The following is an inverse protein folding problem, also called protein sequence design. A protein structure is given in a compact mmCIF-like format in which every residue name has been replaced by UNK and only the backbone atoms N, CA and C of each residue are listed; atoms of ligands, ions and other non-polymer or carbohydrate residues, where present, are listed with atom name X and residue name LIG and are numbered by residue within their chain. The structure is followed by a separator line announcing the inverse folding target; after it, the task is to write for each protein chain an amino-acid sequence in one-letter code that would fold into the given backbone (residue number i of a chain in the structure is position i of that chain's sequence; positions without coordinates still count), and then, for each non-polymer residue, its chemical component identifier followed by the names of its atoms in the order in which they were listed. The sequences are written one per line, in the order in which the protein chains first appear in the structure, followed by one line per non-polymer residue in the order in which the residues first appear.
data_IF_048584651631
#
_entry.id   IF_048584651631
#
_cell.length_a   1.000
_cell.length_b   1.000
_cell.length_c   1.000
_cell.angle_alpha   90.00
_cell.angle_beta   90.00
_cell.angle_gamma   90.00
#
_symmetry.space_group_name_H-M   'P 1'
#
loop_
_entity.id
_entity.type
_entity.pdbx_description
1 polymer ?
#
# COMPACT_ATOMS: atom_id res chain seq x y z
N UNK A 1 27.03 19.31 -12.03
CA UNK A 1 26.04 20.20 -13.14
C UNK A 1 25.21 19.27 -13.50
N UNK A 2 24.16 18.64 -12.37
CA UNK A 2 23.20 18.56 -12.52
C UNK A 2 21.18 19.00 -12.90
N UNK A 3 20.94 19.43 -14.01
CA UNK A 3 19.84 20.38 -13.87
C UNK A 3 18.47 19.60 -13.54
N UNK A 4 17.80 19.81 -12.57
CA UNK A 4 16.76 19.16 -11.71
C UNK A 4 15.62 20.41 -11.65
N UNK A 5 14.19 19.57 -12.45
CA UNK A 5 12.99 20.18 -12.33
C UNK A 5 12.38 18.97 -11.38
N UNK A 6 11.82 20.58 -10.36
CA UNK A 6 11.19 19.62 -8.60
C UNK A 6 10.08 20.24 -9.04
N UNK A 7 8.36 19.49 -8.78
CA UNK A 7 7.67 19.83 -8.85
C UNK A 7 6.66 19.34 -7.60
N UNK A 8 6.19 20.12 -7.03
CA UNK A 8 5.35 19.61 -6.13
C UNK A 8 3.63 20.28 -6.05
N UNK A 9 2.80 19.14 -6.30
CA UNK A 9 1.48 19.36 -6.64
C UNK A 9 0.58 18.50 -5.35
N UNK A 10 0.94 17.56 -4.38
CA UNK A 10 0.29 17.02 -3.52
C UNK A 10 -0.81 17.78 -2.66
N UNK A 11 -0.51 19.59 -2.34
CA UNK A 11 -1.35 20.20 -2.28
C UNK A 11 -2.27 21.13 -2.71
N UNK A 12 -3.38 22.24 -2.35
CA UNK A 12 -3.87 23.03 -3.03
C UNK A 12 -2.80 24.32 -3.86
N UNK A 13 -1.54 24.35 -2.91
CA UNK A 13 -0.87 25.24 -3.65
C UNK A 13 0.64 24.83 -4.53
N UNK A 14 0.73 24.64 -6.16
CA UNK A 14 1.53 23.92 -6.37
C UNK A 14 2.71 24.73 -7.02
N UNK A 15 3.49 23.93 -6.53
CA UNK A 15 5.01 24.69 -7.11
C UNK A 15 5.71 23.81 -7.82
N UNK A 16 6.78 24.50 -8.29
CA UNK A 16 8.06 24.48 -9.24
C UNK A 16 8.64 24.69 -9.21
N UNK A 17 10.27 24.16 -8.90
CA UNK A 17 11.38 24.73 -8.58
C UNK A 17 12.91 24.19 -9.56
N UNK A 18 13.58 24.75 -10.11
CA UNK A 18 14.64 24.79 -11.18
C UNK A 18 15.79 24.44 -10.68
N UNK A 19 16.53 23.72 -10.17
CA UNK A 19 17.98 23.67 -9.54
C UNK A 19 19.46 23.42 -10.37
N UNK A 20 20.12 23.90 -10.09
CA UNK A 20 21.22 23.15 -10.98
C UNK A 20 22.57 22.80 -9.47
N UNK A 21 22.68 21.55 -9.45
CA UNK A 21 23.03 20.60 -8.66
C UNK A 21 21.92 21.64 -7.19
N UNK A 22 22.82 21.98 -5.86
CA UNK A 22 21.83 22.36 -5.00
C UNK A 22 21.27 23.79 -4.76
N UNK A 23 21.68 24.70 -5.99
CA UNK A 23 21.23 25.55 -6.15
C UNK A 23 20.33 26.20 -6.87
N UNK A 24 19.17 26.85 -6.47
CA UNK A 24 18.16 27.06 -6.95
C UNK A 24 17.84 28.21 -8.23
N UNK A 25 17.60 28.19 -9.36
CA UNK A 25 18.24 29.25 -10.30
C UNK A 25 16.82 29.68 -10.59
N UNK A 26 15.40 28.99 -10.21
CA UNK A 26 14.21 29.61 -10.51
C UNK A 26 13.56 29.13 -9.56
N UNK A 27 12.28 29.76 -8.93
CA UNK A 27 10.94 28.59 -8.33
C UNK A 27 10.02 29.70 -7.98
N UNK A 28 8.70 28.99 -8.12
CA UNK A 28 7.26 29.46 -8.32
C UNK A 28 6.61 28.71 -7.84
N UNK A 29 4.86 29.11 -7.06
CA UNK A 29 4.02 28.55 -6.73
C UNK A 29 2.67 29.56 -6.81
N UNK A 30 1.56 28.69 -7.09
CA UNK A 30 0.35 29.50 -7.51
C UNK A 30 -0.49 28.20 -6.57
N UNK A 31 -1.97 28.98 -6.26
CA UNK A 31 -2.89 28.71 -5.62
C UNK A 31 -3.41 27.93 -6.99
N UNK A 32 -4.07 26.61 -6.89
CA UNK A 32 -4.50 25.51 -8.15
C UNK A 32 -6.22 26.58 -8.35
N UNK A 33 -6.59 26.91 -7.12
CA UNK A 33 -8.10 27.83 -7.11
C UNK A 33 -8.26 29.25 -7.85
N UNK A 34 -6.56 29.47 -8.24
CA UNK A 34 -6.69 31.13 -8.39
C UNK A 34 -7.38 30.65 -10.02
N UNK A 35 -8.55 31.68 -10.62
CA UNK A 35 -8.74 31.50 -11.71
C UNK A 35 -7.55 31.48 -13.10
N UNK A 36 -6.27 32.60 -12.59
CA UNK A 36 -5.29 32.81 -13.69
C UNK A 36 -4.71 31.46 -13.58
N UNK A 37 -4.56 30.88 -12.72
CA UNK A 37 -3.63 29.01 -12.85
C UNK A 37 -4.54 28.36 -14.10
N UNK A 38 -3.63 27.78 -14.96
CA UNK A 38 -4.05 27.09 -16.07
C UNK A 38 -3.80 25.63 -15.59
N UNK A 39 -1.88 25.13 -15.51
CA UNK A 39 -1.82 23.98 -15.29
C UNK A 39 -0.31 23.80 -14.78
N UNK A 40 0.13 22.88 -13.67
CA UNK A 40 1.30 22.66 -13.68
C UNK A 40 2.51 22.72 -14.70
N UNK A 41 2.09 22.41 -16.13
CA UNK A 41 3.21 22.51 -16.91
C UNK A 41 3.31 23.85 -17.22
N UNK A 42 2.61 24.85 -17.27
CA UNK A 42 2.71 26.09 -17.76
C UNK A 42 3.70 26.50 -16.47
N UNK A 43 3.23 26.43 -15.33
CA UNK A 43 4.00 26.51 -13.71
C UNK A 43 5.64 26.46 -14.42
N UNK A 44 5.91 24.90 -14.24
CA UNK A 44 7.28 24.39 -14.61
C UNK A 44 7.72 25.14 -15.67
N UNK A 45 6.82 25.18 -16.57
CA UNK A 45 7.39 26.23 -17.98
C UNK A 45 7.91 27.73 -17.89
N UNK A 46 7.48 28.16 -16.86
CA UNK A 46 7.76 28.78 -16.47
C UNK A 46 8.79 29.55 -15.44
N UNK A 47 8.97 28.78 -15.02
CA UNK A 47 10.39 28.47 -13.64
C UNK A 47 11.29 28.06 -14.81
N UNK A 48 11.37 27.22 -15.98
CA UNK A 48 12.35 26.82 -16.73
C UNK A 48 13.20 27.89 -17.07
N UNK A 49 11.98 29.20 -17.86
CA UNK A 49 12.17 29.87 -18.61
C UNK A 49 12.81 30.96 -17.70
N UNK A 50 12.76 31.58 -16.52
CA UNK A 50 13.48 32.17 -15.68
C UNK A 50 14.52 31.96 -15.31
N UNK A 51 14.78 31.00 -15.12
CA UNK A 51 16.05 29.97 -15.10
C UNK A 51 16.91 29.90 -16.44
N UNK A 52 16.46 30.67 -17.41
CA UNK A 52 17.35 30.92 -18.55
C UNK A 52 17.98 29.70 -18.89
N UNK A 53 16.76 28.38 -18.95
CA UNK A 53 16.62 27.03 -19.59
C UNK A 53 15.59 26.51 -20.73
N UNK A 54 15.38 25.39 -21.00
CA UNK A 54 14.48 24.86 -21.61
C UNK A 54 14.54 23.38 -21.15
N UNK A 55 13.52 22.80 -21.64
CA UNK A 55 12.82 21.34 -20.99
C UNK A 55 13.80 20.81 -21.31
N UNK A 56 14.55 20.75 -22.74
CA UNK A 56 15.87 20.03 -23.43
C UNK A 56 17.13 20.33 -22.67
N UNK A 57 17.35 20.65 -21.17
CA UNK A 57 18.57 21.12 -21.00
C UNK A 57 18.73 20.09 -19.63
N UNK A 58 16.71 19.25 -19.38
CA UNK A 58 16.65 18.90 -17.84
C UNK A 58 17.76 17.21 -18.00
N UNK A 59 18.79 17.08 -17.00
CA UNK A 59 18.98 15.60 -16.40
C UNK A 59 18.61 14.75 -15.75
N UNK A 60 17.54 15.56 -15.18
CA UNK A 60 16.55 14.90 -13.79
C UNK A 60 15.13 15.49 -13.29
N UNK A 61 14.40 14.86 -13.29
CA UNK A 61 12.95 15.28 -12.39
C UNK A 61 12.98 14.73 -10.95
N UNK A 62 12.09 15.83 -10.23
CA UNK A 62 11.22 15.24 -9.26
C UNK A 62 10.48 15.58 -8.87
N UNK A 63 9.37 14.87 -8.01
CA UNK A 63 8.04 14.81 -7.67
C UNK A 63 7.72 14.58 -6.43
N UNK A 64 6.54 15.45 -5.80
CA UNK A 64 5.46 14.65 -4.36
C UNK A 64 4.67 13.78 -4.88
N UNK A 65 5.03 12.64 -4.93
CA UNK A 65 4.22 11.38 -5.07
C UNK A 65 3.19 11.19 -4.08
N UNK A 66 2.54 11.91 -2.83
CA UNK A 66 1.76 12.16 -2.13
C UNK A 66 2.52 11.39 -0.78
N UNK A 67 1.43 10.88 0.12
CA UNK A 67 -0.12 11.24 0.19
C UNK A 67 -0.59 12.89 -0.28
N UNK A 68 -1.57 13.27 -0.61
CA UNK A 68 -2.40 13.95 -0.73
C UNK A 68 -3.13 14.05 -1.37
N UNK A 69 -3.92 15.22 -2.20
CA UNK A 69 -5.19 15.28 -2.84
C UNK A 69 -5.12 14.07 -4.12
N UNK A 70 -5.73 13.39 -4.31
CA UNK A 70 -5.48 12.34 -5.37
C UNK A 70 -5.38 13.36 -6.60
N UNK A 71 -6.50 13.84 -6.87
CA UNK A 71 -6.44 14.50 -8.58
C UNK A 71 -4.88 15.29 -9.09
N UNK A 72 -4.72 15.97 -8.05
CA UNK A 72 -3.08 17.00 -7.43
C UNK A 72 -2.14 16.54 -7.81
N UNK A 73 -2.44 15.22 -7.10
CA UNK A 73 -1.14 14.45 -6.73
C UNK A 73 -0.57 13.69 -8.63
N UNK A 74 -1.84 13.06 -8.90
CA UNK A 74 -2.09 13.04 -10.31
C UNK A 74 -1.13 14.06 -11.36
N UNK A 75 -1.93 15.16 -11.16
CA UNK A 75 -1.17 15.84 -12.12
C UNK A 75 0.38 16.35 -11.95
N UNK A 76 1.05 16.80 -11.01
CA UNK A 76 2.29 16.10 -10.62
C UNK A 76 2.79 15.21 -11.72
N UNK A 77 2.62 13.80 -11.30
CA UNK A 77 3.01 12.34 -11.43
C UNK A 77 3.02 12.75 -13.14
N UNK A 78 1.88 13.13 -13.81
CA UNK A 78 1.33 13.00 -15.14
C UNK A 78 2.31 13.57 -15.92
N UNK A 79 2.76 15.05 -15.58
CA UNK A 79 3.49 15.94 -16.24
C UNK A 79 5.32 15.83 -15.98
N UNK A 80 5.59 15.06 -14.60
CA UNK A 80 6.58 14.59 -14.90
C UNK A 80 7.34 13.19 -16.17
N UNK A 81 6.45 12.44 -15.61
CA UNK A 81 6.36 11.28 -16.14
C UNK A 81 6.47 11.59 -18.26
N UNK A 82 5.67 12.74 -18.45
CA UNK A 82 5.28 13.25 -19.75
C UNK A 82 6.89 13.97 -20.17
N UNK A 83 7.07 14.74 -19.16
CA UNK A 83 8.62 15.37 -19.77
C UNK A 83 9.55 13.81 -19.63
N UNK A 84 9.93 13.34 -18.55
CA UNK A 84 10.34 12.15 -18.23
C UNK A 84 10.67 11.24 -19.99
N UNK A 85 9.75 10.45 -19.58
CA UNK A 85 9.44 10.06 -21.16
C UNK A 85 9.91 10.67 -22.75
N UNK A 86 9.48 11.66 -22.69
CA UNK A 86 9.79 12.63 -24.28
C UNK A 86 11.40 13.12 -23.82
N UNK A 87 12.02 12.74 -22.74
CA UNK A 87 13.43 12.83 -22.56
C UNK A 87 14.30 11.96 -22.65
N UNK A 88 14.14 10.72 -21.70
CA UNK A 88 14.95 9.71 -21.51
C UNK A 88 15.72 9.59 -20.55
N UNK A 89 14.98 10.50 -19.41
CA UNK A 89 15.51 11.48 -18.34
C UNK A 89 15.17 11.01 -17.04
N UNK A 90 15.58 10.31 -15.63
CA UNK A 90 14.94 10.12 -14.56
C UNK A 90 13.82 10.69 -13.59
N UNK A 91 13.35 9.86 -13.35
CA UNK A 91 11.97 11.04 -11.85
C UNK A 91 12.55 10.49 -10.65
N UNK A 92 12.92 11.12 -10.14
CA UNK A 92 12.94 11.20 -8.51
C UNK A 92 11.78 11.60 -7.81
N UNK A 93 11.17 10.38 -7.01
CA UNK A 93 9.76 10.73 -6.32
C UNK A 93 10.62 10.82 -4.84
N UNK A 94 9.42 11.88 -4.34
CA UNK A 94 9.38 12.36 -2.59
C UNK A 94 8.44 12.35 -2.26
N UNK A 95 7.91 11.48 -0.41
CA UNK A 95 7.23 11.11 -0.23
C UNK A 95 6.50 12.51 0.91
N UNK A 96 5.31 12.71 0.92
CA UNK A 96 5.21 13.82 1.31
C UNK A 96 5.01 13.62 2.56
N UNK A 97 4.60 12.57 3.46
CA UNK A 97 4.79 12.06 4.77
C UNK A 97 6.51 12.44 5.14
N UNK A 98 7.55 12.15 4.62
CA UNK A 98 8.80 12.69 4.38
C UNK A 98 8.95 14.17 4.84
N UNK A 99 8.57 14.31 3.38
CA UNK A 99 8.75 15.94 3.21
C UNK A 99 8.22 16.83 4.59
N UNK A 100 6.76 16.21 4.98
CA UNK A 100 7.02 17.37 6.80
C UNK A 100 7.26 16.95 7.85
N UNK A 101 8.06 15.49 7.86
CA UNK A 101 8.81 14.66 8.84
C UNK A 101 9.84 15.65 8.72
N UNK A 102 10.76 16.42 7.93
CA UNK A 102 12.33 16.59 8.06
C UNK A 102 12.62 17.52 9.47
N UNK A 103 12.67 17.38 10.71
CA UNK A 103 13.20 17.78 11.71
C UNK A 103 14.31 16.95 12.44
N UNK A 104 15.21 18.01 12.89
CA UNK A 104 16.20 16.85 14.13
C UNK A 104 14.87 16.82 15.17
N UNK A 105 14.98 15.61 15.64
CA UNK A 105 13.83 15.03 17.01
C UNK A 105 12.59 14.19 16.22
N UNK A 106 11.50 13.85 17.27
CA UNK A 106 10.48 13.00 17.20
C UNK A 106 9.77 14.15 16.75
N UNK A 107 9.28 13.54 15.14
CA UNK A 107 8.25 14.09 14.52
C UNK A 107 6.90 13.28 14.30
N UNK A 108 5.80 14.11 14.22
CA UNK A 108 4.26 13.41 13.72
C UNK A 108 4.01 14.08 12.36
N UNK A 109 3.64 13.26 11.03
CA UNK A 109 3.50 14.28 9.68
C UNK A 109 2.17 13.22 9.66
N UNK A 110 1.24 14.08 9.10
CA UNK A 110 -0.16 13.40 9.13
C UNK A 110 -0.88 13.84 7.64
N UNK A 111 -1.83 13.54 7.08
CA UNK A 111 -2.24 13.80 5.23
C UNK A 111 -3.35 13.46 5.38
N UNK A 112 -4.53 14.08 4.81
CA UNK A 112 -5.54 13.16 4.69
C UNK A 112 -5.83 11.88 3.39
N UNK A 113 -6.68 11.14 3.86
CA UNK A 113 -6.68 9.84 2.97
C UNK A 113 -8.13 9.87 2.28
N UNK A 114 -8.62 11.17 2.59
CA UNK A 114 -10.54 10.77 2.30
C UNK A 114 -11.41 10.94 3.61
N UNK A 115 -12.89 11.65 3.37
CA UNK A 115 -13.80 11.43 4.75
C UNK A 115 -13.33 11.75 5.94
N UNK A 116 -12.79 11.31 6.98
CA UNK A 116 -12.09 11.66 7.98
C UNK A 116 -10.85 10.37 8.91
N UNK A 117 -10.37 10.19 7.71
CA UNK A 117 -9.18 8.90 7.63
C UNK A 117 -8.07 9.70 7.58
N UNK A 118 -6.74 9.39 7.85
CA UNK A 118 -5.43 10.18 8.07
C UNK A 118 -4.25 9.15 8.11
N UNK A 119 -3.52 9.76 7.05
CA UNK A 119 -2.23 9.09 6.77
C UNK A 119 -1.04 9.45 7.69
N UNK A 120 -0.45 8.54 8.55
CA UNK A 120 0.03 9.58 9.88
C UNK A 120 1.86 8.56 9.95
N UNK A 121 2.70 9.51 9.62
CA UNK A 121 4.33 9.11 10.07
C UNK A 121 4.69 9.39 11.17
N UNK A 122 4.84 8.79 12.42
CA UNK A 122 5.65 9.08 13.42
C UNK A 122 6.90 8.76 13.40
N UNK A 123 8.07 9.51 13.27
CA UNK A 123 9.32 9.99 13.26
C UNK A 123 9.97 9.54 15.03
N UNK A 124 10.12 8.35 15.45
CA UNK A 124 11.11 8.60 16.54
C UNK A 124 11.97 9.44 17.23
N UNK A 125 12.76 9.24 18.38
CA UNK A 125 13.66 9.53 18.72
C UNK A 125 15.06 9.44 18.09
N UNK A 126 14.73 7.83 17.94
CA UNK A 126 15.71 6.51 17.91
C UNK A 126 16.13 6.90 15.74
N UNK A 127 15.15 7.54 14.90
CA UNK A 127 14.97 8.19 13.94
C UNK A 127 14.24 6.95 13.15
N UNK A 128 13.62 6.01 14.20
CA UNK A 128 12.80 5.14 13.40
C UNK A 128 11.36 5.36 12.97
N UNK A 129 11.20 5.04 12.15
CA UNK A 129 9.39 5.84 11.14
C UNK A 129 8.83 4.57 11.55
N UNK A 130 7.49 4.93 12.16
CA UNK A 130 6.34 4.06 12.73
C UNK A 130 5.11 4.99 11.26
N UNK A 131 4.15 3.97 11.34
CA UNK A 131 3.53 4.50 10.68
C UNK A 131 1.82 4.21 10.28
N UNK A 132 1.04 4.84 10.39
CA UNK A 132 -0.37 4.24 10.42
C UNK A 132 -1.24 5.36 9.46
N UNK A 133 -2.63 4.33 9.34
CA UNK A 133 -3.75 4.60 8.44
C UNK A 133 -4.92 4.64 8.98
N UNK A 134 -6.22 5.37 9.32
CA UNK A 134 -7.27 5.37 9.63
C UNK A 134 -7.82 6.66 10.27
N UNK A 135 -8.82 6.41 10.92
CA UNK A 135 -9.64 7.29 12.42
C UNK A 135 -8.30 8.21 12.65
N UNK A 136 -8.32 9.67 12.88
CA UNK A 136 -7.25 9.85 13.71
C UNK A 136 -6.88 9.47 15.12
N UNK A 137 -8.04 9.22 15.71
CA UNK A 137 -8.45 8.72 17.00
C UNK A 137 -8.10 7.50 17.34
N UNK A 138 -8.40 6.43 16.17
CA UNK A 138 -7.49 5.11 16.18
C UNK A 138 -6.39 4.91 15.61
N UNK A 139 -5.58 5.95 14.91
CA UNK A 139 -4.37 6.18 14.31
C UNK A 139 -3.24 6.34 15.54
N UNK A 140 -3.96 7.56 16.34
CA UNK A 140 -3.05 8.52 17.22
C UNK A 140 -3.02 7.03 18.56
N UNK A 141 -3.61 6.40 19.12
CA UNK A 141 -4.13 5.13 20.09
C UNK A 141 -2.98 4.16 19.95
N UNK A 142 -3.17 3.77 18.45
CA UNK A 142 -2.05 2.51 17.86
C UNK A 142 -0.37 3.00 18.23
N UNK A 143 -0.85 4.32 17.48
CA UNK A 143 0.65 5.08 17.92
C UNK A 143 1.57 4.61 18.83
N UNK A 144 0.98 5.32 20.33
CA UNK A 144 0.70 5.78 21.83
C UNK A 144 -0.03 4.65 22.27
N UNK A 145 -0.05 3.70 22.31
CA UNK A 145 -0.60 2.44 22.90
C UNK A 145 -1.24 2.42 24.33
N UNK A 146 -0.04 3.43 24.75
CA UNK A 146 0.36 3.31 26.62
C UNK A 146 0.26 4.99 27.21
N UNK A 147 -1.34 5.27 27.59
CA UNK A 147 -0.62 6.04 28.08
C UNK A 147 0.52 6.57 29.46
N UNK A 148 0.97 7.38 28.84
CA UNK A 148 2.46 7.36 29.66
C UNK A 148 3.53 6.38 29.30
N UNK A 149 2.91 5.15 28.29
CA UNK A 149 4.54 4.15 29.09
C UNK A 149 4.60 4.05 27.41
N UNK A 150 6.06 4.25 27.45
CA UNK A 150 7.58 4.00 27.36
C UNK A 150 6.99 2.25 26.63
N UNK A 151 7.67 2.10 25.27
CA UNK A 151 8.05 1.22 24.57
C UNK A 151 9.27 1.39 24.34
N UNK A 152 10.55 0.41 24.12
CA UNK A 152 12.00 0.44 24.45
C UNK A 152 12.89 1.51 23.77
N UNK A 153 12.18 2.42 22.83
CA UNK A 153 12.63 3.41 22.18
C UNK A 153 12.30 4.85 23.21
N UNK A 154 11.30 4.93 24.10
CA UNK A 154 10.83 6.29 24.92
C UNK A 154 10.59 6.91 24.84
N UNK A 155 9.31 7.56 25.30
CA UNK A 155 8.29 8.89 25.78
C UNK A 155 9.22 10.03 26.34
N UNK A 156 9.29 11.22 25.74
CA UNK A 156 9.73 12.61 26.16
C UNK A 156 8.67 12.99 26.87
N UNK A 157 9.00 12.69 28.10
CA UNK A 157 7.93 13.23 29.59
C UNK A 157 8.86 14.03 30.09
N UNK A 158 8.67 15.70 30.03
CA UNK A 158 9.14 16.79 31.21
C UNK A 158 10.69 16.55 31.21
N UNK A 159 11.26 17.41 30.01
CA UNK A 159 12.29 17.39 29.95
C UNK A 159 13.84 17.59 28.45
N UNK A 160 12.97 16.44 27.49
CA UNK A 160 13.61 16.35 26.16
C UNK A 160 12.36 17.72 25.26
N UNK A 161 12.78 16.96 23.89
CA UNK A 161 12.34 17.94 22.80
C UNK A 161 10.84 17.54 21.87
N UNK A 162 10.03 18.00 22.62
CA UNK A 162 8.69 17.99 22.28
C UNK A 162 8.09 17.26 20.92
N UNK A 163 7.03 16.79 20.65
CA UNK A 163 6.78 15.61 19.59
C UNK A 163 6.08 17.05 18.65
N UNK A 164 6.71 17.33 17.45
CA UNK A 164 6.27 18.00 16.31
C UNK A 164 5.13 17.62 15.64
N UNK A 165 4.06 17.99 15.62
CA UNK A 165 3.15 17.70 14.69
C UNK A 165 3.23 18.75 13.30
N UNK A 166 3.07 17.75 12.12
CA UNK A 166 2.87 18.87 10.91
C UNK A 166 2.10 18.12 10.04
N UNK A 167 1.18 18.40 9.31
CA UNK A 167 0.34 17.97 8.19
C UNK A 167 -1.23 18.47 8.50
N UNK A 168 -2.10 17.59 7.83
CA UNK A 168 -3.45 17.51 8.45
C UNK A 168 -3.90 17.64 9.56
N UNK A 169 -5.09 17.93 10.29
CA UNK A 169 -5.70 17.84 11.18
C UNK A 169 -5.08 18.08 12.73
N UNK A 170 -3.97 19.15 12.71
CA UNK A 170 -2.92 19.63 13.44
C UNK A 170 -3.90 20.08 15.11
N UNK A 171 -4.79 20.43 14.66
CA UNK A 171 -5.49 20.94 16.31
C UNK A 171 -5.82 20.07 16.70
N UNK A 172 -6.61 18.87 16.17
CA UNK A 172 -7.39 17.78 16.91
C UNK A 172 -6.24 16.71 17.22
N UNK A 173 -5.16 16.66 16.61
CA UNK A 173 -4.42 15.80 16.61
C UNK A 173 -3.63 16.12 18.59
N UNK A 174 -3.25 17.22 18.27
CA UNK A 174 -2.71 18.06 19.37
C UNK A 174 -3.69 17.48 20.91
N UNK A 175 -4.98 18.48 20.71
CA UNK A 175 -5.92 17.56 21.33
C UNK A 175 -6.11 15.88 22.09
N UNK A 176 -6.12 15.62 21.12
CA UNK A 176 -5.85 14.18 21.23
C UNK A 176 -4.70 13.59 22.12
N UNK A 177 -3.47 13.77 21.52
CA UNK A 177 -2.35 13.49 22.29
C UNK A 177 -1.90 14.06 23.63
N UNK A 178 -2.55 15.39 23.66
CA UNK A 178 -2.48 15.81 25.08
C UNK A 178 -3.79 14.97 25.99
N UNK A 179 -4.76 13.89 25.61
CA UNK A 179 -5.36 12.88 26.14
C UNK A 179 -4.92 12.06 26.80
N UNK A 180 -3.61 11.82 26.14
CA UNK A 180 -2.77 10.51 25.61
C UNK A 180 -1.27 10.97 26.78
N UNK A 181 -1.12 11.97 27.21
CA UNK A 181 -0.45 12.09 28.05
C UNK A 181 1.15 12.83 27.28
N UNK A 182 0.76 12.98 26.03
CA UNK A 182 2.26 13.18 25.08
C UNK A 182 2.54 14.44 24.82
N UNK A 183 3.52 14.81 25.10
CA UNK A 183 4.47 16.32 25.33
C UNK A 183 4.22 16.67 23.43
N UNK A 184 3.08 17.57 23.03
CA UNK A 184 3.39 18.10 21.39
C UNK A 184 3.16 19.54 21.06
N UNK A 185 3.82 19.69 19.96
CA UNK A 185 3.83 21.27 19.54
C UNK A 185 3.42 21.29 18.18
N UNK A 186 2.58 22.32 17.73
CA UNK A 186 2.31 22.77 16.05
C UNK A 186 3.54 22.95 15.26
N UNK A 187 3.65 22.49 14.50
CA UNK A 187 4.66 22.57 13.44
C UNK A 187 4.48 23.72 12.68
N UNK A 188 3.47 24.32 12.44
CA UNK A 188 2.94 25.53 11.65
C UNK A 188 2.54 24.52 10.15
N UNK A 189 2.89 23.89 9.37
CA UNK A 189 2.92 22.98 7.81
C UNK A 189 1.96 22.48 7.73
N UNK A 190 0.66 22.55 6.77
CA UNK A 190 -0.40 21.53 6.10
C UNK A 190 -0.35 21.08 5.53
N UNK A 191 0.63 21.15 4.50
CA UNK A 191 1.11 20.53 3.40
C UNK A 191 2.32 20.69 3.46
N UNK A 192 3.16 19.23 2.40
CA UNK A 192 4.59 19.99 1.33
C UNK A 192 4.25 20.93 0.49
N UNK A 193 5.41 21.67 0.95
CA UNK A 193 5.51 22.90 -0.39
C UNK A 193 6.72 22.64 -0.94
N UNK A 194 6.87 23.41 -2.27
CA UNK A 194 8.16 23.30 -3.08
C UNK A 194 9.90 23.46 -2.33
N UNK A 195 9.49 24.52 -1.23
CA UNK A 195 10.51 24.48 -0.31
C UNK A 195 10.54 22.96 0.03
N UNK A 196 9.68 22.62 0.74
CA UNK A 196 10.03 21.27 1.37
C UNK A 196 10.92 20.60 0.66
N UNK A 197 10.50 19.98 -0.99
CA UNK A 197 10.92 19.60 -2.13
C UNK A 197 12.16 19.49 -2.30
N UNK A 198 12.96 21.07 -2.31
CA UNK A 198 14.20 21.37 -2.51
C UNK A 198 15.14 21.29 -1.32
N UNK A 199 14.39 21.59 -0.24
CA UNK A 199 15.02 21.06 0.76
C UNK A 199 15.46 19.52 0.94
N UNK A 200 14.69 18.48 0.60
CA UNK A 200 14.89 17.35 0.79
C UNK A 200 15.59 16.69 -0.39
N UNK A 201 15.68 17.58 -1.88
CA UNK A 201 17.09 17.29 -2.74
C UNK A 201 17.97 17.61 -2.51
N UNK A 202 18.15 18.80 -2.17
CA UNK A 202 19.57 19.70 -1.43
C UNK A 202 20.31 18.14 -0.13
N UNK A 203 19.27 17.44 0.66
CA UNK A 203 19.84 16.63 1.95
C UNK A 203 20.20 15.29 0.87
N UNK A 204 19.79 14.81 -0.07
CA UNK A 204 19.65 14.03 -0.33
C UNK A 204 18.29 12.65 0.11
N UNK A 205 18.21 13.16 0.80
CA UNK A 205 16.39 12.51 1.37
C UNK A 205 15.86 11.72 0.53
N UNK A 206 16.28 10.97 -0.90
CA UNK A 206 15.43 10.54 -1.78
C UNK A 206 16.01 9.30 -2.02
N UNK A 207 15.02 8.46 -1.83
CA UNK A 207 15.29 6.76 -2.21
C UNK A 207 15.81 6.49 -3.67
N UNK A 208 17.31 5.92 -3.54
CA UNK A 208 18.02 5.69 -4.65
C UNK A 208 16.94 4.44 -5.51
N UNK A 209 16.07 3.79 -4.88
CA UNK A 209 15.64 2.92 -5.98
C UNK A 209 13.89 3.21 -6.46
N UNK A 210 13.71 4.55 -6.02
CA UNK A 210 13.01 5.41 -6.53
C UNK A 210 13.01 6.76 -8.19
N UNK A 211 14.22 6.43 -8.11
CA UNK A 211 14.78 7.33 -9.61
C UNK A 211 14.83 6.20 -10.65
N UNK A 212 13.57 6.52 -11.02
CA UNK A 212 13.00 5.39 -12.18
C UNK A 212 13.14 5.84 -13.44
N UNK A 213 13.70 5.17 -14.74
CA UNK A 213 13.58 5.34 -15.73
C UNK A 213 12.25 5.14 -16.51
N UNK A 214 11.60 4.35 -15.53
CA UNK A 214 10.10 4.10 -16.23
C UNK A 214 9.33 4.88 -15.32
N UNK A 215 8.00 5.16 -16.04
CA UNK A 215 6.73 6.00 -15.35
C UNK A 215 6.87 5.07 -13.73
N UNK A 216 6.59 6.60 -13.11
CA UNK A 216 6.15 6.70 -11.99
C UNK A 216 4.50 6.08 -11.97
N UNK A 217 4.59 5.70 -11.43
CA UNK A 217 2.57 5.67 -10.85
C UNK A 217 2.16 6.18 -9.72
N UNK A 218 0.98 6.64 -9.30
CA UNK A 218 0.79 7.26 -7.50
C UNK A 218 0.83 5.68 -7.07
N UNK A 219 0.78 5.08 -7.04
CA UNK A 219 0.96 3.99 -6.53
C UNK A 219 2.65 3.27 -6.25
N UNK A 220 3.49 3.85 -6.87
CA UNK A 220 4.88 3.36 -7.49
C UNK A 220 5.94 3.73 -5.97
N UNK A 221 5.39 4.86 -5.27
CA UNK A 221 5.78 4.88 -3.57
C UNK A 221 4.75 5.21 -2.98
N UNK A 222 3.45 4.33 -2.89
CA UNK A 222 2.50 4.84 -1.75
C UNK A 222 2.77 3.44 -1.15
N UNK A 223 3.31 4.84 0.72
CA UNK A 223 3.26 4.29 1.77
C UNK A 223 4.43 3.25 2.27
N UNK A 224 5.39 3.68 2.29
CA UNK A 224 6.60 3.12 3.43
C UNK A 224 5.68 2.93 4.69
N UNK A 225 4.46 3.05 4.82
CA UNK A 225 3.83 3.28 5.95
C UNK A 225 2.96 2.09 6.90
N UNK A 226 2.82 1.09 6.29
CA UNK A 226 1.92 -0.20 6.70
C UNK A 226 2.00 -0.31 5.46
N UNK A 227 2.74 -1.39 4.76
CA UNK A 227 2.23 -1.69 3.42
C UNK A 227 0.71 -2.82 3.22
N UNK A 228 0.57 -2.99 4.67
CA UNK A 228 -1.03 -4.02 4.44
C UNK A 228 -1.90 -2.93 4.92
N UNK A 229 -2.08 -1.70 5.59
CA UNK A 229 -2.22 -0.78 5.13
C UNK A 229 -2.69 -0.34 3.56
N UNK A 230 -1.85 0.31 2.73
CA UNK A 230 -2.26 0.62 1.41
C UNK A 230 -3.30 -0.51 0.78
N UNK A 231 -2.31 -2.05 0.98
CA UNK A 231 -3.48 -3.32 0.59
C UNK A 231 -4.80 -3.08 0.98
N UNK A 232 -5.27 -2.60 2.32
CA UNK A 232 -6.18 -2.67 3.01
C UNK A 232 -7.19 -2.02 2.04
N UNK A 233 -6.91 -0.37 2.20
CA UNK A 233 -7.06 0.77 0.85
C UNK A 233 -7.53 0.55 -0.28
N UNK A 234 -6.75 -0.18 -1.11
CA UNK A 234 -6.74 -0.77 -2.21
C UNK A 234 -7.76 -1.55 -2.87
N UNK A 235 -7.49 -2.67 -1.45
CA UNK A 235 -8.72 -3.61 -2.02
C UNK A 235 -10.13 -3.41 -1.24
N UNK A 236 -10.61 -2.31 -0.93
CA UNK A 236 -12.10 -1.39 -0.45
C UNK A 236 -12.18 -0.63 -1.23
N UNK A 237 -11.11 -0.17 -2.26
CA UNK A 237 -11.58 1.15 -2.88
C UNK A 237 -11.74 0.33 -4.52
N UNK A 238 -11.51 -1.56 -4.38
CA UNK A 238 -12.26 -1.97 -5.95
C UNK A 238 -10.32 -2.35 -6.88
N UNK A 239 -8.92 -2.43 -6.46
CA UNK A 239 -7.78 -1.89 -6.65
C UNK A 239 -7.59 -3.53 -6.46
N UNK A 240 -6.32 -3.92 -7.02
CA UNK A 240 -5.65 -5.23 -6.57
C UNK A 240 -4.33 -5.19 -6.22
N UNK A 241 -4.59 -6.47 -5.00
CA UNK A 241 -3.30 -6.34 -4.15
C UNK A 241 -1.97 -7.63 -4.65
N UNK A 242 -1.36 -6.62 -4.87
CA UNK A 242 0.33 -8.24 -4.26
C UNK A 242 0.59 -8.23 -2.91
N UNK A 243 -0.17 -9.86 -2.21
CA UNK A 243 -0.44 -9.79 -0.79
C UNK A 243 1.19 -11.69 -0.78
N UNK A 244 2.40 -10.97 0.19
CA UNK A 244 2.67 -12.37 0.74
C UNK A 244 1.58 -13.30 1.53
N UNK A 245 2.14 -14.09 1.25
CA UNK A 245 1.34 -15.32 2.20
C UNK A 245 2.33 -16.27 2.82
N UNK A 246 1.68 -17.13 3.36
CA UNK A 246 3.16 -18.42 3.98
C UNK A 246 3.50 -19.41 3.26
N UNK A 247 3.05 -19.26 1.87
CA UNK A 247 3.15 -20.20 0.90
C UNK A 247 3.68 -19.40 -0.37
N UNK A 248 3.00 -18.75 -1.37
CA UNK A 248 3.63 -18.22 -2.22
C UNK A 248 2.78 -16.74 -2.59
N UNK A 249 3.41 -15.31 -2.82
CA UNK A 249 2.17 -14.60 -3.42
C UNK A 249 1.02 -14.60 -4.09
N UNK A 250 -0.07 -13.93 -3.97
CA UNK A 250 -1.24 -14.14 -3.89
C UNK A 250 -1.86 -12.40 -4.80
N UNK A 251 -2.27 -12.75 -5.62
CA UNK A 251 -3.58 -11.87 -6.22
C UNK A 251 -4.67 -11.39 -5.48
N UNK A 252 -4.56 -10.50 -5.15
CA UNK A 252 -5.93 -10.82 -4.46
C UNK A 252 -7.03 -9.10 -4.43
N UNK A 253 -8.56 -9.63 -4.86
CA UNK A 253 -9.36 -8.34 -4.93
C UNK A 253 -10.56 -8.65 -3.84
N UNK A 254 -11.48 -7.88 -3.71
CA UNK A 254 -12.39 -7.23 -2.93
C UNK A 254 -13.24 -8.31 -3.37
N UNK A 255 -14.59 -8.80 -3.02
CA UNK A 255 -15.31 -10.01 -4.31
C UNK A 255 -16.31 -9.27 -4.58
N UNK A 256 -16.74 -8.04 -3.61
CA UNK A 256 -17.96 -7.08 -3.71
C UNK A 256 -17.57 -5.93 -5.44
N UNK A 257 -16.49 -5.99 -5.61
CA UNK A 257 -15.66 -4.84 -6.38
C UNK A 257 -15.15 -5.67 -7.97
N UNK A 258 -16.54 -5.97 -8.64
CA UNK A 258 -16.61 -6.49 -9.99
C UNK A 258 -15.41 -5.94 -10.93
N UNK A 259 -14.98 -4.89 -10.79
CA UNK A 259 -14.25 -3.79 -11.98
C UNK A 259 -13.19 -4.75 -11.26
N UNK A 260 -12.62 -5.24 -10.09
CA UNK A 260 -11.03 -5.15 -9.30
C UNK A 260 -10.99 -6.88 -9.78
N UNK A 261 -11.99 -7.83 -9.93
CA UNK A 261 -12.12 -8.99 -10.07
C UNK A 261 -11.57 -9.19 -11.46
N UNK A 262 -12.29 -8.17 -12.93
CA UNK A 262 -12.11 -8.32 -14.36
C UNK A 262 -10.68 -7.76 -14.38
N UNK A 263 -10.06 -6.93 -13.82
CA UNK A 263 -8.51 -6.32 -13.56
C UNK A 263 -7.39 -7.19 -13.02
N UNK A 264 -7.87 -8.46 -11.99
CA UNK A 264 -6.97 -9.59 -11.75
C UNK A 264 -7.03 -10.50 -12.66
N UNK A 265 -7.86 -10.64 -13.77
CA UNK A 265 -8.08 -11.65 -14.51
C UNK A 265 -6.92 -11.04 -16.07
N UNK A 266 -7.57 -10.23 -16.23
CA UNK A 266 -5.99 -9.09 -17.07
C UNK A 266 -4.79 -8.94 -16.64
N UNK A 267 -4.62 -8.96 -15.87
CA UNK A 267 -2.98 -8.79 -14.98
C UNK A 267 -2.51 -9.86 -15.14
N UNK A 268 -3.16 -11.17 -14.99
CA UNK A 268 -2.95 -12.54 -15.21
C UNK A 268 -2.81 -13.06 -16.31
N UNK A 269 -3.26 -12.57 -17.68
CA UNK A 269 -3.94 -12.93 -18.71
C UNK A 269 -4.56 -14.38 -18.82
N UNK A 270 -5.47 -13.92 -17.94
CA UNK A 270 -5.87 -16.03 -17.67
C UNK A 270 -7.65 -15.29 -17.97
N UNK A 271 -7.91 -16.78 -18.51
CA UNK A 271 -9.05 -16.78 -18.84
C UNK A 271 -10.61 -17.09 -17.52
N UNK A 272 -11.28 -16.50 -17.98
CA UNK A 272 -12.33 -16.39 -16.83
C UNK A 272 -12.49 -17.97 -16.48
N UNK A 273 -12.74 -18.79 -17.17
CA UNK A 273 -13.42 -20.18 -17.17
C UNK A 273 -13.34 -20.69 -15.32
N UNK A 274 -11.99 -20.32 -14.88
CA UNK A 274 -11.51 -20.80 -13.45
C UNK A 274 -12.04 -19.94 -12.22
N UNK A 275 -12.65 -20.41 -11.61
CA UNK A 275 -12.96 -19.78 -10.49
C UNK A 275 -12.02 -19.77 -8.98
N UNK A 276 -12.31 -18.24 -8.70
CA UNK A 276 -11.01 -18.19 -8.07
C UNK A 276 -11.76 -18.40 -6.30
N UNK A 277 -10.27 -19.10 -5.61
CA UNK A 277 -10.93 -19.77 -4.10
C UNK A 277 -11.05 -18.27 -3.40
N UNK A 278 -11.31 -18.79 -2.06
CA UNK A 278 -11.07 -17.58 -1.07
C UNK A 278 -10.77 -17.88 -0.21
N UNK A 279 -9.95 -16.66 0.53
CA UNK A 279 -9.14 -16.23 1.61
C UNK A 279 -10.25 -15.67 2.91
N UNK A 280 -10.05 -16.48 4.07
CA UNK A 280 -10.66 -15.72 5.19
C UNK A 280 -10.10 -15.72 6.42
N UNK A 281 -10.48 -15.00 7.18
CA UNK A 281 -9.46 -14.38 9.10
C UNK A 281 -9.81 -16.19 9.72
N UNK A 282 -10.39 -16.47 10.25
CA UNK A 282 -11.23 -17.98 10.56
C UNK A 282 -12.21 -18.64 10.02
N UNK A 283 -11.98 -19.61 10.07
CA UNK A 283 -12.83 -20.78 9.48
C UNK A 283 -14.54 -20.63 10.34
N UNK A 284 -14.14 -20.11 11.06
CA UNK A 284 -15.85 -19.43 11.78
C UNK A 284 -16.77 -18.74 10.73
N UNK A 285 -16.00 -17.98 10.13
CA UNK A 285 -16.60 -17.03 9.02
C UNK A 285 -17.52 -17.66 8.24
N UNK A 286 -17.26 -19.33 7.69
CA UNK A 286 -17.64 -19.92 6.27
C UNK A 286 -18.79 -20.06 6.84
N UNK A 287 -19.90 -20.40 7.42
CA UNK A 287 -20.91 -20.55 7.98
C UNK A 287 -21.49 -19.90 7.24
N UNK A 288 -21.55 -18.33 7.90
CA UNK A 288 -21.96 -16.63 7.25
C UNK A 288 -21.89 -16.65 6.04
N UNK A 289 -21.44 -17.35 5.61
CA UNK A 289 -20.68 -17.24 3.47
C UNK A 289 -21.32 -18.05 3.26
N UNK A 290 -22.60 -19.24 3.81
CA UNK A 290 -23.14 -20.27 3.06
C UNK A 290 -21.78 -21.00 2.45
N UNK A 291 -21.40 -21.56 2.87
CA UNK A 291 -20.18 -22.42 2.78
C UNK A 291 -20.58 -23.62 3.77
N UNK A 292 -20.51 -24.88 3.57
CA UNK A 292 -20.77 -26.23 4.23
C UNK A 292 -19.65 -26.20 4.51
N UNK A 293 -19.47 -26.93 5.73
CA UNK A 293 -18.53 -27.84 6.51
C UNK A 293 -18.64 -28.61 7.17
N UNK A 294 -18.65 -29.89 6.60
CA UNK A 294 -18.55 -30.88 7.00
C UNK A 294 -17.60 -32.11 8.05
N UNK A 295 -17.76 -32.91 8.57
CA UNK A 295 -16.86 -33.18 9.83
C UNK A 295 -15.63 -33.27 9.37
N UNK A 296 -15.59 -33.93 8.06
CA UNK A 296 -14.02 -34.06 7.01
C UNK A 296 -13.03 -33.02 7.05
N UNK A 297 -14.07 -31.88 6.75
CA UNK A 297 -13.32 -30.43 6.33
C UNK A 297 -13.26 -29.98 8.19
N UNK A 298 -13.97 -29.70 9.18
CA UNK A 298 -13.84 -29.25 10.51
C UNK A 298 -12.37 -29.68 10.69
N UNK A 299 -12.16 -31.42 10.30
CA UNK A 299 -10.88 -32.04 11.25
C UNK A 299 -10.13 -31.86 10.37
N UNK A 300 -9.57 -31.35 9.04
CA UNK A 300 -8.69 -30.70 8.62
C UNK A 300 -8.42 -29.85 8.83
N UNK A 301 -9.30 -28.61 8.74
CA UNK A 301 -9.42 -26.94 9.49
C UNK A 301 -8.77 -27.11 10.84
N UNK A 302 -9.11 -27.57 11.47
CA UNK A 302 -8.27 -28.41 12.37
C UNK A 302 -7.10 -28.65 12.93
N UNK A 303 -6.60 -29.95 12.29
CA UNK A 303 -5.07 -30.41 12.16
C UNK A 303 -4.59 -28.80 11.47
N UNK A 304 -4.63 -28.23 10.67
CA UNK A 304 -3.47 -27.04 9.25
C UNK A 304 -3.76 -25.77 9.22
N UNK A 305 -5.29 -25.69 9.61
CA UNK A 305 -5.18 -24.31 9.72
C UNK A 305 -5.20 -23.19 10.93
N UNK A 306 -4.97 -22.29 11.21
CA UNK A 306 -4.14 -21.45 9.74
C UNK A 306 -3.13 -22.16 9.61
N UNK A 307 -2.75 -22.31 8.07
CA UNK A 307 -1.84 -22.81 7.36
C UNK A 307 -1.85 -22.92 5.93
N UNK A 308 -0.93 -23.98 5.08
CA UNK A 308 -1.10 -23.63 3.78
C UNK A 308 -1.88 -25.50 3.53
N UNK A 309 -3.21 -25.20 3.64
CA UNK A 309 -4.26 -26.07 2.94
C UNK A 309 -5.13 -24.99 2.64
N UNK A 310 -5.67 -25.75 1.72
CA UNK A 310 -7.04 -25.16 0.94
C UNK A 310 -8.03 -26.81 0.85
N UNK A 311 -9.25 -26.39 1.31
CA UNK A 311 -9.99 -27.24 1.24
C UNK A 311 -11.05 -26.35 0.45
N UNK A 312 -11.78 -27.51 -0.59
CA UNK A 312 -13.06 -27.46 -1.75
C UNK A 312 -14.23 -27.74 -0.47
N UNK A 313 -15.27 -26.83 -0.57
CA UNK A 313 -16.29 -26.90 0.23
C UNK A 313 -17.73 -26.36 -0.47
N UNK A 314 -18.74 -27.20 -0.34
CA UNK A 314 -20.38 -26.61 -1.18
C UNK A 314 -20.41 -25.45 -0.68
N UNK A 315 -21.30 -25.13 -1.90
CA UNK A 315 -22.18 -24.05 -1.25
C UNK A 315 -23.52 -23.80 -1.12
N UNK A 316 -23.87 -23.11 -0.56
CA UNK A 316 -25.51 -23.27 -0.52
C UNK A 316 -26.19 -21.83 -0.96
N UNK A 317 -27.80 -22.03 -0.96
CA UNK A 317 -28.42 -21.01 -1.47
C UNK A 317 -28.47 -20.04 -0.71
N UNK A 318 -27.53 -19.44 0.90
CA UNK A 318 -27.62 -18.58 1.53
C UNK A 318 -26.52 -17.59 1.59
N UNK A 319 -25.21 -18.17 0.44
CA UNK A 319 -24.10 -17.49 0.30
C UNK A 319 -24.75 -16.09 -0.58
N UNK A 320 -23.62 -15.45 -0.33
CA UNK A 320 -23.39 -14.24 -0.80
C UNK A 320 -23.47 -14.28 -2.47
N UNK A 321 -24.14 -12.82 -3.46
CA UNK A 321 -24.38 -12.74 -4.94
C UNK A 321 -22.88 -12.99 -5.09
N UNK A 322 -21.61 -13.35 -4.79
CA UNK A 322 -20.39 -13.07 -5.05
C UNK A 322 -19.94 -14.57 -5.24
N UNK A 323 -20.42 -15.31 -4.58
CA UNK A 323 -20.47 -16.86 -4.59
C UNK A 323 -21.91 -17.91 -4.74
N UNK A 324 -23.23 -16.90 -5.10
CA UNK A 324 -24.16 -17.61 -5.61
C UNK A 324 -23.58 -18.63 -6.89
N UNK A 325 -24.49 -19.19 -7.12
CA UNK A 325 -24.64 -20.31 -8.18
C UNK A 325 -23.37 -21.20 -8.37
N UNK A 326 -22.09 -21.35 -7.23
CA UNK A 326 -20.92 -22.27 -7.66
C UNK A 326 -21.41 -23.45 -6.90
N UNK A 327 -21.19 -24.56 -7.48
CA UNK A 327 -21.41 -25.71 -6.63
C UNK A 327 -20.40 -26.01 -5.13
N UNK A 328 -18.78 -25.67 -5.33
CA UNK A 328 -18.26 -25.90 -4.31
C UNK A 328 -17.14 -24.58 -4.60
N UNK A 329 -16.28 -24.01 -3.83
CA UNK A 329 -15.57 -22.85 -3.36
C UNK A 329 -13.92 -23.49 -2.59
N UNK A 330 -12.54 -23.19 -3.17
CA UNK A 330 -11.62 -23.33 -2.24
C UNK A 330 -11.44 -22.50 -1.24
N UNK A 331 -11.32 -23.19 -0.22
CA UNK A 331 -11.06 -21.78 1.10
C UNK A 331 -9.53 -22.35 1.81
N UNK A 332 -9.00 -20.93 2.34
CA UNK A 332 -7.90 -21.28 2.81
C UNK A 332 -7.69 -19.81 3.89
N UNK A 333 -7.43 -20.41 4.91
CA UNK A 333 -7.31 -19.27 6.51
C UNK A 333 -5.29 -19.30 6.24
N UNK A 334 -4.83 -18.32 5.90
CA UNK A 334 -3.72 -18.20 5.80
C UNK A 334 -2.60 -18.04 7.25
N UNK A 335 -1.40 -18.73 7.80
CA UNK A 335 -0.99 -18.71 8.76
C UNK A 335 -0.35 -17.01 9.46
N UNK A 336 -0.23 -16.35 8.00
CA UNK A 336 0.60 -15.04 8.37
C UNK A 336 -0.54 -14.15 9.27
N UNK A 337 -0.06 -13.61 10.09
CA UNK A 337 -1.05 -12.68 11.25
C UNK A 337 -0.90 -11.81 10.47
N UNK A 338 -0.65 -10.40 9.28
CA UNK A 338 -0.76 -9.95 9.32
C UNK A 338 -1.53 -9.80 7.82
N UNK A 339 -1.75 -10.70 7.17
CA UNK A 339 -2.83 -11.45 6.17
C UNK A 339 -3.90 -11.57 7.15
N UNK A 340 -3.75 -11.94 8.04
CA UNK A 340 -5.01 -12.64 8.86
C UNK A 340 -5.60 -11.50 9.30
N UNK A 341 -5.06 -10.30 9.96
CA UNK A 341 -5.73 -9.26 10.45
C UNK A 341 -6.04 -8.05 9.54
N UNK A 342 -5.81 -8.06 7.95
CA UNK A 342 -6.17 -7.65 6.93
C UNK A 342 -7.67 -8.30 6.46
N UNK A 343 -7.38 -9.74 6.19
CA UNK A 343 -8.65 -10.32 6.25
C UNK A 343 -9.73 -10.05 7.29
N UNK A 344 -9.30 -10.00 8.50
CA UNK A 344 -10.99 -9.55 9.56
C UNK A 344 -11.26 -8.70 8.82
N UNK A 345 -10.59 -7.28 8.78
CA UNK A 345 -10.76 -6.07 8.64
C UNK A 345 -11.57 -5.62 7.22
N UNK A 346 -11.33 -6.54 6.16
CA UNK A 346 -11.81 -6.61 4.59
C UNK A 346 -12.88 -7.39 4.59
N UNK A 347 -12.86 -8.43 5.10
CA UNK A 347 -13.52 -9.38 5.08
C UNK A 347 -13.23 -10.48 3.63
N UNK A 348 -13.47 -11.61 3.57
CA UNK A 348 -13.28 -12.49 2.92
C UNK A 348 -12.54 -12.26 1.24
N UNK A 349 -11.38 -11.85 0.76
CA UNK A 349 -10.66 -12.13 -0.61
C UNK A 349 -10.84 -13.18 -1.32
N UNK A 350 -10.88 -12.97 -2.66
CA UNK A 350 -10.57 -13.49 -3.57
C UNK A 350 -9.21 -13.62 -3.85
N UNK A 351 -8.59 -14.68 -3.96
CA UNK A 351 -7.07 -14.90 -3.83
C UNK A 351 -6.58 -15.96 -5.19
N UNK A 352 -5.77 -15.37 -5.46
CA UNK A 352 -4.84 -16.64 -6.56
C UNK A 352 -3.49 -16.13 -6.63
N UNK A 353 -2.41 -17.30 -7.16
CA UNK A 353 -1.06 -17.44 -6.86
C UNK A 353 -0.80 -16.05 -7.77
N UNK A 354 0.53 -15.22 -7.49
CA UNK A 354 0.79 -14.39 -8.40
C UNK A 354 1.52 -14.25 -9.78
N UNK A 355 1.75 -15.22 -10.32
CA UNK A 355 2.24 -15.69 -11.75
C UNK A 355 0.94 -15.36 -12.79
N UNK A 356 2.15 -15.05 -13.90
CA UNK A 356 1.04 -14.72 -15.34
C UNK A 356 0.59 -16.76 -15.46
N UNK A 357 -0.24 -16.71 -16.34
CA UNK A 357 -1.18 -18.27 -16.00
C UNK A 357 -0.19 -19.00 -17.25
N UNK A 358 0.38 -19.74 -16.50
CA UNK A 358 1.42 -21.01 -17.19
C UNK A 358 2.08 -20.99 -16.63
N UNK A 359 2.88 -19.78 -15.95
CA UNK A 359 4.30 -19.58 -15.80
C UNK A 359 4.32 -19.65 -14.12
N UNK A 360 5.77 -20.76 -13.92
CA UNK A 360 6.16 -20.76 -12.29
C UNK A 360 6.10 -19.50 -11.45
N UNK A 361 5.57 -20.21 -10.39
CA UNK A 361 5.34 -19.56 -9.06
C UNK A 361 6.66 -18.67 -8.72
N UNK A 362 6.79 -17.27 -9.02
CA UNK A 362 7.91 -16.38 -8.49
C UNK A 362 8.09 -16.44 -7.08
N UNK A 363 8.98 -16.17 -6.31
CA UNK A 363 9.01 -16.24 -4.60
C UNK A 363 9.52 -14.64 -4.51
N UNK A 364 9.57 -14.04 -5.26
CA UNK A 364 9.93 -12.71 -4.58
C UNK A 364 9.08 -11.92 -5.24
N UNK A 365 8.80 -10.37 -5.00
CA UNK A 365 8.03 -9.07 -5.61
C UNK A 365 8.73 -9.15 -7.32
N UNK A 366 9.80 -8.72 -7.34
CA UNK A 366 10.18 -8.07 -8.83
C UNK A 366 10.06 -8.85 -9.71
N UNK A 367 10.20 -10.17 -9.60
CA UNK A 367 10.30 -11.42 -10.87
C UNK A 367 9.06 -11.76 -10.90
N UNK A 368 7.65 -11.22 -9.94
CA UNK A 368 6.41 -11.45 -9.72
C UNK A 368 5.77 -10.09 -11.03
N UNK A 369 6.00 -8.96 -10.44
CA UNK A 369 5.84 -8.04 -11.28
C UNK A 369 6.35 -7.81 -12.73
N UNK A 370 7.61 -8.60 -13.00
CA UNK A 370 8.11 -8.44 -14.46
C UNK A 370 7.25 -9.42 -15.37
N UNK A 371 6.51 -10.75 -14.60
CA UNK A 371 5.44 -11.84 -15.65
C UNK A 371 4.11 -10.86 -15.64
N UNK A 372 3.66 -9.97 -15.08
CA UNK A 372 2.46 -9.83 -15.21
C UNK A 372 2.30 -8.53 -16.27
N UNK A 373 1.05 -8.55 -17.14
CA UNK A 373 0.69 -7.79 -18.25
C UNK A 373 0.64 -6.05 -17.53
N UNK A 374 0.64 -6.03 -15.99
CA UNK A 374 0.71 -4.41 -15.59
C UNK A 374 1.12 -5.45 -14.21
N UNK A 375 0.62 -3.50 -13.28
CA UNK A 375 0.95 -3.64 -12.20
C UNK A 375 -0.70 -3.60 -11.21
N UNK A 376 -0.19 -4.43 -9.93
CA UNK A 376 -1.22 -4.32 -9.24
C UNK A 376 -1.31 -3.12 -8.53
N UNK A 377 -2.35 -2.50 -7.92
CA UNK A 377 -2.62 -1.35 -6.95
C UNK A 377 -1.64 -1.24 -5.92
N UNK A 378 -1.87 -2.22 -4.89
CA UNK A 378 -0.96 -2.34 -4.13
C UNK A 378 -0.03 -3.65 -4.42
N UNK A 379 1.22 -3.35 -3.52
CA UNK A 379 2.28 -4.28 -3.46
C UNK A 379 2.62 -4.47 -1.84
N UNK A 380 2.43 -5.31 -1.30
CA UNK A 380 2.89 -5.86 0.74
C UNK A 380 4.30 -6.85 -0.54
N UNK A 381 5.67 -6.27 0.36
CA UNK A 381 6.47 -6.81 0.20
C UNK A 381 6.70 -7.94 1.15
N UNK A 382 6.78 -9.18 1.74
CA UNK A 382 6.63 -9.63 2.44
C UNK A 382 8.46 -10.10 2.63
N UNK A 383 9.18 -10.10 1.55
CA UNK A 383 10.50 -10.67 1.23
C UNK A 383 10.10 -12.37 0.53
N UNK A 384 11.22 -13.22 0.48
CA UNK A 384 11.34 -14.50 -0.22
C UNK A 384 10.20 -15.23 0.43
N UNK A 385 9.43 -16.22 -0.38
CA UNK A 385 8.44 -16.97 0.08
C UNK A 385 9.19 -18.64 -0.52
N UNK A 386 8.63 -19.70 0.37
CA UNK A 386 8.95 -20.88 0.02
C UNK A 386 8.59 -21.10 -2.02
N UNK A 387 8.08 -20.87 -2.37
CA UNK A 387 7.57 -21.25 -3.79
C UNK A 387 6.39 -22.45 -3.58
N UNK A 388 6.52 -22.94 -2.67
CA UNK A 388 5.64 -24.15 -2.27
C UNK A 388 4.10 -24.14 -2.16
N UNK A 389 3.22 -24.25 -3.54
CA UNK A 389 1.64 -24.14 -3.24
C UNK A 389 1.05 -24.65 -1.88
N UNK A 390 -0.08 -24.22 -1.39
CA UNK A 390 -0.98 -25.09 -0.56
C UNK A 390 -1.17 -26.44 -0.91
N UNK A 391 -1.77 -27.47 -0.25
CA UNK A 391 -2.02 -28.67 -0.60
C UNK A 391 -3.76 -28.71 -0.59
N UNK A 392 -4.08 -29.16 -1.72
CA UNK A 392 -5.43 -28.86 -1.86
C UNK A 392 -6.02 -30.11 -1.69
N UNK A 393 -7.46 -30.04 -0.96
CA UNK A 393 -8.14 -31.58 -0.49
C UNK A 393 -9.61 -30.73 -0.80
N UNK A 394 -10.59 -31.67 -1.85
CA UNK A 394 -11.62 -31.64 -1.81
C UNK A 394 -12.73 -32.62 -0.67
N UNK A 395 -13.62 -32.05 -0.24
CA UNK A 395 -14.58 -32.54 0.77
C UNK A 395 -16.06 -31.90 0.17
N UNK A 396 -16.38 -31.40 -0.84
CA UNK A 396 -17.44 -31.23 -1.50
C UNK A 396 -17.99 -32.65 -1.64
N UNK A 397 -16.74 -34.12 -2.41
CA UNK A 397 -17.31 -34.90 -3.03
C UNK A 397 -17.65 -36.20 -1.30
N UNK A 398 -18.65 -37.27 -1.73
CA UNK A 398 -18.80 -38.25 -0.90
C UNK A 398 -17.57 -38.78 -0.17
N UNK A 399 -16.25 -38.88 -1.09
CA UNK A 399 -15.34 -39.54 -0.43
C UNK A 399 -14.54 -38.09 -0.89
N UNK A 400 -13.22 -37.91 0.33
CA UNK A 400 -12.48 -36.64 0.08
C UNK A 400 -11.29 -36.87 -0.61
N UNK A 401 -10.93 -35.84 -1.36
CA UNK A 401 -9.73 -36.54 -2.28
C UNK A 401 -8.52 -35.01 -2.10
N UNK A 402 -7.43 -35.95 -2.45
CA UNK A 402 -6.41 -34.76 -2.34
C UNK A 402 -6.29 -34.22 -4.13
N UNK A 403 -6.49 -33.06 -3.98
CA UNK A 403 -6.27 -32.93 -5.68
C UNK A 403 -4.81 -32.26 -6.29
N UNK A 404 -4.43 -31.64 -5.29
CA UNK A 404 -2.97 -31.30 -5.47
C UNK A 404 -2.13 -31.46 -4.05
N UNK A 405 -1.52 -32.41 -4.29
CA UNK A 405 0.21 -31.98 -3.17
C UNK A 405 0.68 -30.88 -3.07
N UNK A 406 0.57 -29.96 -2.23
CA UNK A 406 1.48 -28.77 -1.82
C UNK A 406 2.46 -28.89 -0.49
N UNK A 407 2.54 -28.25 0.70
CA UNK A 407 3.51 -27.76 1.66
C UNK A 407 2.95 -28.85 2.43
N UNK A 408 1.86 -29.50 2.43
CA UNK A 408 1.80 -30.56 3.48
C UNK A 408 1.12 -32.11 2.77
N UNK A 409 2.34 -33.21 2.82
CA UNK A 409 2.38 -34.32 2.61
C UNK A 409 1.52 -34.60 2.29
N UNK A 410 1.02 -35.76 1.23
CA UNK A 410 -0.44 -36.74 1.03
C UNK A 410 -1.01 -37.66 2.62
N UNK A 411 0.69 -38.13 2.95
CA UNK A 411 0.61 -38.57 3.83
C UNK A 411 -0.08 -38.37 5.14
N UNK A 412 0.65 -36.99 5.67
CA UNK A 412 -0.13 -36.38 6.53
C UNK A 412 -2.14 -35.89 6.74
N UNK A 413 -2.45 -35.68 5.62
CA UNK A 413 -3.37 -35.09 4.63
C UNK A 413 -4.43 -36.78 5.05
N UNK A 414 -3.66 -37.74 4.86
CA UNK A 414 -4.64 -38.97 4.97
C UNK A 414 -4.94 -39.33 6.42
N UNK A 415 -3.36 -39.32 7.15
CA UNK A 415 -3.88 -39.43 8.61
C UNK A 415 -4.70 -38.97 9.51
N UNK A 416 -5.47 -37.63 8.71
CA UNK A 416 -6.48 -37.19 9.58
C UNK A 416 -7.74 -37.42 9.05
N UNK A 417 -7.65 -37.79 7.48
CA UNK A 417 -9.13 -38.35 6.81
C UNK A 417 -9.56 -39.81 7.77
N UNK A 418 -8.74 -40.55 7.72
CA UNK A 418 -8.15 -41.92 8.24
C UNK A 418 -8.44 -42.42 9.79
N UNK A 419 -7.64 -41.57 10.19
CA UNK A 419 -8.02 -41.23 11.81
C UNK A 419 -9.15 -40.96 12.83
#
# INVERSE_FOLDING_TARGET
MILTLAVETSSRTYGAALLDDDVVLAQASADRSDPGFVDVGVLAGSVIAEGGRTVADLDRLAVDVGPGNLASVRAGIAYVNAVAFARGIPVIGLDALALLNHHDGPALALRMAGGTAVYAALTKADGTVATRHGDLAVVLKDLFPTPGAVTSAGPVTSGGTPLRVAGAKRPQALELLAGLGVDATDAGTDAPDIDDVVAALRRGDHDPAVVSAAPLTESSVRFRGDAWAAAREALLDGGVALLPTDTVYGLAVHPRRREAIDALFALKARPRTRELPIMVATPDELPSLGVQVPDTARRLLGAFSPGPITVALGVDDTAPAWLAGREEVGVRVPSDPDLRALLSDVGALLVTSANAHGEPTAQAVDPILAQLAGHPDAVVDGGTRSGVPSTVVNCHLDTPRIEREGAIPAAEIERVLHG
#
